data_IF_654433893316
#
_entry.id   IF_654433893316
#
_cell.length_a   1.000
_cell.length_b   1.000
_cell.length_c   1.000
_cell.angle_alpha   90.00
_cell.angle_beta   90.00
_cell.angle_gamma   90.00
#
_symmetry.space_group_name_H-M   'P 1'
#
loop_
_entity.id
_entity.type
_entity.pdbx_description
1 polymer ?
#
# COMPACT_ATOMS: atom_id res chain seq x y z
N UNK A 1 26.54 7.13 -7.41
CA UNK A 1 25.84 8.56 -6.92
C UNK A 1 24.62 7.27 -6.14
N UNK A 2 24.99 7.65 -4.59
CA UNK A 2 23.83 7.02 -3.70
C UNK A 2 22.53 7.51 -4.06
N UNK A 3 21.53 6.64 -4.19
CA UNK A 3 20.19 7.02 -4.48
C UNK A 3 18.81 7.39 -3.58
N UNK A 4 17.96 8.04 -3.31
CA UNK A 4 17.23 8.63 -2.48
C UNK A 4 16.21 7.07 -1.90
N UNK A 5 15.47 7.63 -1.06
CA UNK A 5 14.45 6.34 -0.69
C UNK A 5 13.16 6.77 -1.77
N UNK A 6 13.10 7.83 -1.87
CA UNK A 6 11.88 8.45 -3.18
C UNK A 6 12.34 7.79 -4.71
N UNK A 7 13.24 7.71 -5.15
CA UNK A 7 13.60 7.25 -6.42
C UNK A 7 13.12 5.73 -6.33
N UNK A 8 14.02 5.16 -5.24
CA UNK A 8 13.52 3.34 -5.25
C UNK A 8 11.96 3.38 -5.34
N UNK A 9 11.12 4.20 -4.16
CA UNK A 9 9.90 4.36 -4.24
C UNK A 9 9.12 4.25 -5.66
N UNK A 10 9.66 4.63 -6.47
CA UNK A 10 9.29 6.07 -7.90
C UNK A 10 9.28 4.63 -8.79
N UNK A 11 10.32 4.06 -8.79
CA UNK A 11 10.85 2.60 -9.76
C UNK A 11 9.80 1.39 -9.36
N UNK A 12 9.33 1.48 -8.07
CA UNK A 12 8.59 -0.03 -7.89
C UNK A 12 7.43 0.47 -8.39
N UNK A 13 6.76 1.76 -7.83
CA UNK A 13 5.36 2.20 -8.46
C UNK A 13 5.23 2.20 -9.91
N UNK A 14 6.50 2.37 -10.32
CA UNK A 14 6.25 2.49 -11.89
C UNK A 14 5.25 1.27 -13.08
N UNK A 15 5.75 0.20 -12.98
CA UNK A 15 4.81 -0.92 -13.14
C UNK A 15 4.17 -1.91 -12.21
N UNK A 16 2.72 -1.32 -12.29
CA UNK A 16 2.05 -1.99 -11.48
C UNK A 16 2.19 -3.62 -11.77
N UNK A 17 2.44 -4.11 -12.71
CA UNK A 17 1.99 -5.81 -12.74
C UNK A 17 3.56 -6.64 -12.03
N UNK A 18 4.51 -6.09 -12.05
CA UNK A 18 5.49 -6.84 -11.28
C UNK A 18 5.41 -7.56 -10.12
N UNK A 19 5.34 -8.98 -10.53
CA UNK A 19 5.41 -9.40 -8.58
C UNK A 19 6.63 -9.31 -7.86
N UNK A 20 6.78 -10.03 -6.84
CA UNK A 20 7.80 -9.15 -5.95
C UNK A 20 9.33 -9.49 -6.36
N UNK A 21 9.30 -10.74 -7.28
CA UNK A 21 10.98 -10.49 -7.78
C UNK A 21 10.69 -9.48 -8.77
N UNK A 22 10.33 -9.09 -9.52
CA UNK A 22 9.79 -7.73 -9.96
C UNK A 22 10.32 -6.68 -9.34
N UNK A 23 9.58 -6.59 -8.38
CA UNK A 23 10.03 -5.27 -7.28
C UNK A 23 11.42 -5.41 -6.50
N UNK A 24 11.73 -6.53 -6.41
CA UNK A 24 13.15 -6.79 -5.53
C UNK A 24 14.44 -6.08 -6.23
N UNK A 25 14.13 -6.30 -7.88
CA UNK A 25 15.53 -6.20 -8.42
C UNK A 25 15.31 -4.64 -8.67
N UNK A 26 14.01 -3.77 -8.82
CA UNK A 26 13.94 -2.27 -8.85
C UNK A 26 14.41 -1.98 -7.76
N UNK A 27 14.37 -2.76 -6.30
CA UNK A 27 14.99 -2.15 -4.76
C UNK A 27 16.98 -2.59 -4.98
N UNK A 28 17.24 -3.10 -5.47
CA UNK A 28 18.52 -3.77 -5.73
C UNK A 28 19.79 -3.12 -5.66
N UNK A 29 19.90 -1.85 -5.17
CA UNK A 29 21.04 -0.66 -4.62
C UNK A 29 20.40 -0.31 -3.62
N UNK A 30 19.03 -0.65 -2.44
CA UNK A 30 18.81 0.35 -1.94
C UNK A 30 19.69 -0.20 -0.18
N UNK A 31 19.68 0.36 0.39
CA UNK A 31 20.29 0.09 1.95
C UNK A 31 19.19 -0.91 2.64
N UNK A 32 19.78 -1.46 3.76
CA UNK A 32 18.90 -1.93 4.66
C UNK A 32 18.20 -1.21 5.30
N UNK A 33 18.52 0.49 5.86
CA UNK A 33 17.97 1.37 6.22
C UNK A 33 16.52 1.69 5.57
N UNK A 34 17.13 2.23 4.51
CA UNK A 34 16.10 2.05 3.15
C UNK A 34 14.94 1.60 2.99
N UNK A 35 15.30 -0.10 3.02
CA UNK A 35 14.69 -1.04 2.67
C UNK A 35 13.28 -1.22 3.83
N UNK A 36 14.15 -0.71 5.01
CA UNK A 36 13.10 -0.97 6.65
C UNK A 36 11.87 0.11 6.43
N UNK A 37 12.93 1.58 5.73
CA UNK A 37 11.73 2.23 5.65
C UNK A 37 10.35 2.32 4.76
N UNK A 38 11.12 1.65 3.16
CA UNK A 38 10.07 1.49 2.31
C UNK A 38 9.31 0.44 3.00
N UNK A 39 9.21 -0.68 3.46
CA UNK A 39 8.74 -1.47 4.48
C UNK A 39 7.13 -1.09 5.18
N UNK A 40 8.23 0.24 6.16
CA UNK A 40 7.01 0.66 7.18
C UNK A 40 6.50 1.56 6.13
N UNK A 41 6.61 2.29 5.41
CA UNK A 41 5.80 3.01 4.54
C UNK A 41 4.72 2.33 3.91
N UNK A 42 5.04 1.13 3.00
CA UNK A 42 4.06 -0.47 2.71
C UNK A 42 2.60 -0.60 3.70
N UNK A 43 3.52 -0.71 4.38
CA UNK A 43 2.24 -0.80 5.82
C UNK A 43 1.45 0.25 5.98
N UNK A 44 1.69 1.02 5.92
CA UNK A 44 1.00 2.39 6.05
C UNK A 44 -0.03 2.61 4.85
N UNK A 45 0.76 2.80 3.40
CA UNK A 45 0.07 2.89 2.35
C UNK A 45 -1.07 1.78 2.24
N UNK A 46 -0.65 0.26 3.04
CA UNK A 46 -2.09 -0.97 2.99
C UNK A 46 -3.07 -0.12 4.17
N UNK A 47 -2.64 0.27 4.89
CA UNK A 47 -3.49 0.82 6.11
C UNK A 47 -4.87 1.60 5.93
N UNK A 48 -4.09 2.87 5.18
CA UNK A 48 -5.11 3.86 4.10
C UNK A 48 -6.17 3.03 3.20
N UNK A 49 -5.43 2.22 2.39
CA UNK A 49 -6.10 1.58 1.37
C UNK A 49 -6.82 0.92 1.78
N UNK A 50 -7.02 0.24 2.87
CA UNK A 50 -7.81 -1.20 3.84
C UNK A 50 -8.99 0.06 4.22
N UNK A 51 -8.65 1.20 4.84
CA UNK A 51 -9.34 2.36 5.54
C UNK A 51 -10.25 3.13 4.46
N UNK A 52 -9.62 3.43 2.90
CA UNK A 52 -10.65 3.90 2.28
C UNK A 52 -11.79 2.78 1.21
N UNK A 53 -11.24 1.62 1.22
CA UNK A 53 -11.66 0.44 0.59
C UNK A 53 -12.66 0.44 1.76
N UNK A 54 -12.87 0.49 2.72
CA UNK A 54 -13.70 0.16 4.17
C UNK A 54 -15.12 1.35 3.53
N UNK A 55 -14.26 2.54 4.15
CA UNK A 55 -15.37 3.64 3.63
C UNK A 55 -16.22 3.61 2.47
N UNK A 56 -15.81 2.74 1.49
CA UNK A 56 -16.68 2.82 -0.12
C UNK A 56 -17.80 1.80 0.17
N UNK A 57 -17.19 0.54 0.80
CA UNK A 57 -18.36 -0.47 0.97
C UNK A 57 -19.75 0.08 1.53
N UNK A 58 -19.13 0.38 2.57
CA UNK A 58 -20.41 1.22 3.53
C UNK A 58 -21.20 2.20 2.57
N UNK A 59 -20.25 3.16 1.62
CA UNK A 59 -21.18 3.92 0.91
C UNK A 59 -21.87 2.94 -0.31
N UNK A 60 -21.79 1.84 -0.54
CA UNK A 60 -21.93 1.37 -1.60
C UNK A 60 -23.12 0.39 -0.83
N UNK A 61 -23.37 0.14 0.74
CA UNK A 61 -24.39 -0.39 1.27
C UNK A 61 -25.68 0.89 1.68
N UNK A 62 -25.36 2.19 1.85
CA UNK A 62 -26.28 2.95 2.40
C UNK A 62 -25.85 3.45 3.67
N UNK A 63 -24.59 2.96 3.88
CA UNK A 63 -24.28 3.63 5.23
C UNK A 63 -23.36 4.71 5.07
N UNK A 64 -23.28 5.72 6.23
CA UNK A 64 -22.81 6.77 6.27
C UNK A 64 -21.17 6.99 6.36
N UNK A 65 -20.25 7.27 4.89
CA UNK A 65 -18.93 6.83 4.86
C UNK A 65 -18.16 8.39 4.95
N UNK A 66 -19.08 9.53 5.51
CA UNK A 66 -18.08 10.84 5.44
C UNK A 66 -17.47 11.09 6.63
N UNK A 67 -17.04 9.89 7.32
CA UNK A 67 -15.93 9.89 8.40
C UNK A 67 -15.20 8.78 8.12
N UNK A 68 -14.03 8.85 8.14
CA UNK A 68 -13.03 7.81 8.15
C UNK A 68 -12.75 7.26 9.31
N UNK A 69 -12.84 5.95 9.25
CA UNK A 69 -12.58 4.97 10.12
C UNK A 69 -11.55 3.74 9.91
N UNK A 70 -11.32 3.07 11.02
CA UNK A 70 -10.61 1.66 10.61
C UNK A 70 -12.00 0.77 9.92
N UNK A 71 -11.22 -0.13 9.62
CA UNK A 71 -12.14 -1.37 9.26
C UNK A 71 -12.10 -2.62 10.64
N UNK A 72 -13.21 -3.57 10.41
CA UNK A 72 -13.04 -4.11 11.56
C UNK A 72 -11.73 -5.34 11.83
N UNK A 73 -11.68 -5.74 12.80
CA UNK A 73 -10.14 -6.85 12.98
C UNK A 73 -10.94 -7.79 11.89
N UNK A 74 -10.05 -8.60 11.27
CA UNK A 74 -9.99 -9.54 10.13
C UNK A 74 -10.63 -8.93 8.87
N UNK A 75 -10.89 -7.62 8.86
CA UNK A 75 -11.05 -7.07 7.16
C UNK A 75 -9.95 -7.37 5.81
N UNK A 76 -10.43 -8.57 5.23
CA UNK A 76 -9.80 -8.13 4.13
C UNK A 76 -9.62 -7.54 2.90
N UNK A 77 -10.40 -6.52 2.87
CA UNK A 77 -11.06 -5.70 1.78
C UNK A 77 -12.46 -6.85 1.03
N UNK A 78 -12.91 -5.99 -0.47
CA UNK A 78 -14.14 -6.46 -1.49
C UNK A 78 -14.09 -7.75 -1.23
N UNK A 79 -15.27 -8.22 -0.88
CA UNK A 79 -14.90 -9.35 -1.56
C UNK A 79 -16.41 -9.59 -2.51
N UNK A 80 -16.29 -9.73 -3.65
CA UNK A 80 -17.62 -9.58 -4.47
C UNK A 80 -18.32 -10.49 -4.81
N UNK A 81 -18.44 -11.49 -4.19
CA UNK A 81 -19.19 -12.63 -3.74
C UNK A 81 -20.77 -12.59 -3.74
#
# INVERSE_FOLDING_TARGET
MNKDLSWHIEQAAQESDLDSIGLAHNLGDATLDQLHDIVAFAERLKEAAMVEMWGREREATGMDSSTLELPPEGYTGYNPS
#
